data_IF_117919878627
#
_entry.id   IF_117919878627
#
_cell.length_a   1.000
_cell.length_b   1.000
_cell.length_c   1.000
_cell.angle_alpha   90.00
_cell.angle_beta   90.00
_cell.angle_gamma   90.00
#
_symmetry.space_group_name_H-M   'P 1'
#
loop_
_entity.id
_entity.type
_entity.pdbx_description
1 polymer ?
#
# COMPACT_ATOMS: atom_id res chain seq x y z
N UNK A 1 -46.04 -14.13 17.37
CA UNK A 1 -45.47 -12.59 16.39
C UNK A 1 -44.01 -12.51 17.27
N UNK A 2 -44.03 -12.65 18.13
CA UNK A 2 -43.15 -11.96 19.40
C UNK A 2 -41.00 -13.49 18.81
N UNK A 3 -42.08 -14.47 18.70
CA UNK A 3 -40.87 -15.84 18.59
C UNK A 3 -39.99 -15.48 16.99
N UNK A 4 -40.38 -14.99 16.32
CA UNK A 4 -39.64 -14.53 15.51
C UNK A 4 -38.71 -13.59 15.08
N UNK A 5 -39.16 -11.94 15.92
CA UNK A 5 -38.67 -10.64 16.35
C UNK A 5 -37.31 -11.20 16.79
N UNK A 6 -37.74 -11.77 17.59
CA UNK A 6 -36.10 -11.95 18.65
C UNK A 6 -34.85 -12.89 17.44
N UNK A 7 -34.93 -13.55 17.23
CA UNK A 7 -34.17 -14.21 16.38
C UNK A 7 -33.64 -13.29 14.81
N UNK A 8 -34.58 -12.47 14.68
CA UNK A 8 -34.02 -11.34 13.44
C UNK A 8 -33.49 -10.32 13.99
N UNK A 9 -33.43 -9.46 15.10
CA UNK A 9 -33.08 -8.40 15.35
C UNK A 9 -31.92 -9.35 16.37
N UNK A 10 -31.53 -10.37 16.83
CA UNK A 10 -30.17 -10.96 17.00
C UNK A 10 -29.24 -10.99 15.79
N UNK A 11 -29.52 -11.37 14.67
CA UNK A 11 -29.11 -11.22 13.16
C UNK A 11 -28.25 -10.50 12.76
N UNK A 12 -29.62 -9.23 13.06
CA UNK A 12 -29.04 -8.03 12.48
C UNK A 12 -27.86 -7.31 13.53
N UNK A 13 -27.81 -7.49 14.63
CA UNK A 13 -26.72 -6.95 15.96
C UNK A 13 -25.72 -7.47 15.53
N UNK A 14 -25.50 -9.16 14.90
CA UNK A 14 -23.86 -9.50 15.05
C UNK A 14 -23.57 -9.05 13.70
N UNK A 15 -24.60 -8.56 13.08
CA UNK A 15 -24.04 -8.62 11.25
C UNK A 15 -22.80 -7.79 11.14
N UNK A 16 -22.99 -6.55 12.08
CA UNK A 16 -21.51 -5.12 12.28
C UNK A 16 -20.54 -5.73 12.61
N UNK A 17 -20.49 -6.97 13.61
CA UNK A 17 -19.03 -7.13 14.46
C UNK A 17 -18.11 -7.80 13.61
N UNK A 18 -18.58 -8.54 12.40
CA UNK A 18 -17.63 -8.74 11.56
C UNK A 18 -17.05 -8.21 10.52
N UNK A 19 -17.78 -6.86 10.18
CA UNK A 19 -17.08 -5.49 9.38
C UNK A 19 -16.01 -4.68 10.21
N UNK A 20 -16.41 -4.59 11.42
CA UNK A 20 -15.26 -4.05 12.00
C UNK A 20 -14.33 -4.72 12.24
N UNK A 21 -14.21 -6.00 12.75
CA UNK A 21 -13.32 -6.57 12.64
C UNK A 21 -11.64 -6.23 11.16
N UNK A 22 -12.59 -6.63 10.51
CA UNK A 22 -11.52 -6.55 9.02
C UNK A 22 -11.25 -5.46 8.80
N UNK A 23 -11.96 -3.87 9.04
CA UNK A 23 -11.91 -2.38 9.37
C UNK A 23 -10.39 -2.39 10.30
N UNK A 24 -10.41 -3.08 11.61
CA UNK A 24 -9.22 -2.94 12.98
C UNK A 24 -8.20 -3.17 12.32
N UNK A 25 -8.11 -4.79 11.08
CA UNK A 25 -6.96 -5.01 10.65
C UNK A 25 -6.37 -3.96 9.95
N UNK A 26 -7.11 -3.99 8.53
CA UNK A 26 -6.90 -3.00 7.74
C UNK A 26 -6.00 -1.25 8.12
N UNK A 27 -6.53 -0.77 9.71
CA UNK A 27 -6.30 0.18 10.43
C UNK A 27 -5.40 0.63 11.19
N UNK A 28 -4.71 -0.77 12.02
CA UNK A 28 -3.82 -1.45 12.06
C UNK A 28 -2.76 -1.71 11.12
N UNK A 29 -2.79 -2.34 10.17
CA UNK A 29 -1.83 -2.34 8.85
C UNK A 29 -1.53 -0.88 8.52
N UNK A 30 -2.81 -0.01 8.22
CA UNK A 30 -2.14 1.58 7.52
C UNK A 30 -1.02 2.10 8.67
N UNK A 31 -1.54 2.14 9.71
CA UNK A 31 -0.26 2.62 11.10
C UNK A 31 0.16 1.91 10.73
N UNK A 32 1.00 1.01 10.52
CA UNK A 32 2.08 0.35 10.53
C UNK A 32 2.78 0.83 9.29
N UNK A 33 2.34 1.01 8.38
CA UNK A 33 2.85 1.34 6.73
C UNK A 33 3.22 2.79 7.10
N UNK A 34 2.56 3.53 7.73
CA UNK A 34 2.70 4.66 8.18
C UNK A 34 3.91 5.00 9.03
N UNK A 35 4.40 4.23 9.90
CA UNK A 35 5.53 4.17 10.40
C UNK A 35 6.47 3.62 9.62
N UNK A 36 6.55 2.57 8.88
CA UNK A 36 7.73 2.36 7.81
C UNK A 36 8.07 3.51 6.73
N UNK A 37 6.33 4.17 6.73
CA UNK A 37 6.85 5.41 5.44
C UNK A 37 7.96 6.31 5.99
N UNK A 38 7.52 7.03 7.06
CA UNK A 38 8.17 8.13 8.08
C UNK A 38 9.65 7.43 7.96
N UNK A 39 10.36 6.58 8.49
CA UNK A 39 11.67 6.04 8.73
C UNK A 39 11.71 5.78 7.13
N UNK A 40 11.60 5.35 6.26
CA UNK A 40 11.83 5.37 5.07
C UNK A 40 12.21 6.11 4.30
N UNK A 41 11.56 7.29 5.20
CA UNK A 41 11.37 8.83 4.43
C UNK A 41 12.83 9.39 4.28
N UNK A 42 13.69 8.90 5.42
CA UNK A 42 14.87 9.89 6.26
C UNK A 42 15.82 9.91 5.33
N UNK A 43 16.63 11.44 4.80
CA UNK A 43 17.00 11.63 3.89
C UNK A 43 16.91 11.46 2.48
N UNK A 44 15.74 11.85 2.49
CA UNK A 44 14.68 11.60 0.90
C UNK A 44 14.07 13.31 1.06
N UNK A 45 14.42 13.71 -0.44
CA UNK A 45 14.55 13.42 -1.71
C UNK A 45 15.71 12.79 -1.84
N UNK A 46 16.51 11.68 -2.43
CA UNK A 46 17.92 10.88 -2.49
C UNK A 46 17.93 10.88 -4.16
N UNK A 47 19.03 10.92 -4.56
CA UNK A 47 19.36 10.55 -6.21
C UNK A 47 19.77 9.05 -6.17
N UNK A 48 19.06 8.56 -6.91
CA UNK A 48 19.35 6.39 -6.79
C UNK A 48 20.24 6.47 -7.59
N UNK A 49 20.38 7.31 -8.98
CA UNK A 49 21.58 7.65 -9.63
C UNK A 49 21.12 8.80 -10.67
N UNK A 50 21.71 9.16 -12.04
CA UNK A 50 21.71 10.30 -12.46
C UNK A 50 20.67 10.68 -13.14
N UNK A 51 19.41 9.59 -13.45
CA UNK A 51 18.23 9.28 -13.90
C UNK A 51 17.03 9.03 -13.29
N UNK A 52 17.61 8.86 -11.96
CA UNK A 52 16.33 8.78 -10.68
C UNK A 52 16.34 9.03 -9.61
N UNK A 53 15.29 10.00 -9.41
CA UNK A 53 15.21 10.35 -7.59
C UNK A 53 13.90 9.56 -7.32
N UNK A 54 14.55 9.06 -5.78
CA UNK A 54 13.61 8.99 -4.98
C UNK A 54 13.12 9.90 -3.95
N UNK A 55 11.79 9.75 -4.25
CA UNK A 55 10.87 11.20 -3.04
C UNK A 55 10.30 10.69 -2.16
N UNK A 56 10.30 9.33 -2.17
CA UNK A 56 9.69 8.54 -0.65
C UNK A 56 8.61 7.89 -1.02
N UNK A 57 8.05 7.68 0.28
CA UNK A 57 7.08 6.94 0.56
C UNK A 57 6.16 7.52 0.79
N UNK A 58 4.78 7.34 0.52
CA UNK A 58 3.50 7.27 1.05
C UNK A 58 2.21 6.73 1.22
N UNK A 59 1.30 6.76 2.09
CA UNK A 59 0.43 4.98 2.36
C UNK A 59 -0.91 5.54 1.91
N UNK A 60 -1.35 4.89 1.19
CA UNK A 60 -3.09 4.74 0.72
C UNK A 60 -3.74 3.31 1.30
N UNK A 61 -4.39 3.32 2.06
CA UNK A 61 -5.00 2.48 2.68
C UNK A 61 -4.22 1.49 2.94
N UNK A 62 -3.81 0.03 2.49
CA UNK A 62 -3.01 -1.04 2.93
C UNK A 62 -2.10 -0.85 1.90
N UNK A 63 -1.52 0.08 1.14
CA UNK A 63 -0.24 -0.02 0.32
C UNK A 63 0.32 0.93 0.51
N UNK A 64 1.73 0.52 0.57
CA UNK A 64 2.82 0.98 0.55
C UNK A 64 3.27 1.93 -0.58
N UNK A 65 3.64 3.11 -1.34
CA UNK A 65 3.98 3.57 -2.10
C UNK A 65 5.64 4.14 -2.53
N UNK A 66 6.04 3.61 -2.71
CA UNK A 66 7.51 4.33 -3.65
C UNK A 66 7.05 5.58 -4.52
N UNK A 67 7.22 6.92 -4.40
CA UNK A 67 7.47 7.90 -5.70
C UNK A 67 8.83 7.88 -5.97
N UNK A 68 8.63 7.97 -7.28
CA UNK A 68 10.15 7.79 -8.00
C UNK A 68 10.14 8.62 -9.18
N UNK A 69 10.70 9.47 -9.43
CA UNK A 69 10.75 10.75 -10.77
C UNK A 69 12.36 10.58 -11.62
N UNK A 70 11.64 9.52 -12.64
CA UNK A 70 12.63 9.45 -13.74
C UNK A 70 12.92 10.76 -14.69
N UNK A 71 14.32 10.70 -15.20
CA UNK A 71 14.47 11.65 -16.35
C UNK A 71 13.54 11.36 -17.66
N UNK A 72 13.54 12.34 -18.53
CA UNK A 72 12.51 12.08 -19.87
C UNK A 72 13.12 10.88 -20.32
N UNK A 73 14.26 11.10 -20.48
CA UNK A 73 15.13 9.37 -21.21
C UNK A 73 14.46 8.35 -20.36
N UNK A 74 14.77 8.48 -19.19
CA UNK A 74 14.32 6.85 -18.83
C UNK A 74 13.35 6.68 -18.83
N UNK A 75 12.74 7.64 -18.49
CA UNK A 75 10.55 7.86 -18.05
C UNK A 75 10.65 6.53 -19.89
N UNK A 76 10.90 7.20 -21.10
CA UNK A 76 10.87 6.98 -22.43
C UNK A 76 11.24 5.07 -22.72
N UNK A 77 12.42 5.00 -22.13
CA UNK A 77 13.20 3.40 -22.10
C UNK A 77 11.99 2.81 -21.39
N UNK A 78 11.63 3.05 -19.99
CA UNK A 78 10.71 2.10 -19.22
C UNK A 78 9.24 2.26 -19.92
N UNK A 79 8.84 2.98 -20.54
CA UNK A 79 7.77 2.85 -21.53
C UNK A 79 7.44 2.32 -22.49
N UNK A 80 8.96 2.05 -23.40
CA UNK A 80 9.18 0.72 -24.52
C UNK A 80 8.99 -0.35 -24.50
N UNK A 81 9.75 -0.53 -23.05
CA UNK A 81 10.08 -1.86 -22.81
C UNK A 81 8.98 -2.34 -21.20
N UNK A 82 7.96 -1.87 -20.56
CA UNK A 82 7.37 -1.89 -19.93
C UNK A 82 7.22 -3.43 -19.35
N UNK A 83 7.54 -4.47 -19.73
CA UNK A 83 7.70 -6.22 -19.68
C UNK A 83 9.16 -6.02 -18.86
N UNK A 84 10.44 -5.13 -19.53
CA UNK A 84 11.54 -5.53 -19.02
C UNK A 84 11.81 -4.59 -17.14
N UNK A 85 11.18 -3.23 -17.10
CA UNK A 85 11.21 -2.66 -15.82
C UNK A 85 9.99 -3.71 -15.00
N UNK A 86 9.11 -4.03 -15.01
CA UNK A 86 7.61 -4.98 -14.50
C UNK A 86 8.86 -5.98 -13.19
N UNK A 87 9.24 -6.62 -13.60
CA UNK A 87 9.82 -7.79 -13.75
C UNK A 87 11.48 -7.72 -12.61
N UNK A 88 11.63 -6.43 -12.47
CA UNK A 88 12.68 -5.95 -12.10
C UNK A 88 12.64 -5.75 -10.71
N UNK A 89 11.59 -4.75 -11.06
CA UNK A 89 10.48 -4.06 -9.64
C UNK A 89 10.16 -5.25 -8.75
N UNK A 90 9.54 -6.06 -9.37
CA UNK A 90 8.76 -7.66 -8.54
C UNK A 90 9.87 -8.58 -7.94
N UNK A 91 11.01 -8.75 -8.28
CA UNK A 91 12.27 -9.18 -8.26
C UNK A 91 12.86 -8.42 -6.81
N UNK A 92 13.12 -7.55 -6.99
CA UNK A 92 14.13 -6.28 -5.95
C UNK A 92 12.94 -6.18 -4.62
N UNK A 93 11.41 -6.04 -5.28
CA UNK A 93 10.65 -5.95 -3.70
C UNK A 93 10.29 -7.36 -2.95
N UNK A 94 9.94 -8.21 -3.87
CA UNK A 94 10.12 -10.00 -3.22
C UNK A 94 11.20 -10.56 -2.58
N UNK A 95 12.58 -9.97 -2.62
CA UNK A 95 13.81 -10.54 -2.26
C UNK A 95 14.11 -9.21 -0.74
N UNK A 96 13.07 -8.62 -0.61
CA UNK A 96 13.42 -7.30 0.17
C UNK A 96 13.29 -8.44 1.93
N UNK A 97 13.76 -8.31 2.82
CA UNK A 97 13.44 -9.03 4.09
C UNK A 97 12.28 -8.38 5.09
#
# INVERSE_FOLDING_TARGET
MLRTIIPAVALLLALPLGAQAASLAEFNLNKNLQQVAEKSNEGKPRAINADLLDKGFTVDGTVLINNLEASPTLAAQMRSAPEAAVPQLGRSVCSNP
#
